data_IF_974198335095
#
_entry.id   IF_974198335095
#
_cell.length_a   1.000
_cell.length_b   1.000
_cell.length_c   1.000
_cell.angle_alpha   90.00
_cell.angle_beta   90.00
_cell.angle_gamma   90.00
#
_symmetry.space_group_name_H-M   'P 1'
#
loop_
_entity.id
_entity.type
_entity.pdbx_description
1 polymer ?
#
# COMPACT_ATOMS: atom_id res chain seq x y z
N UNK A 1 -5.65 -8.63 -10.20
CA UNK A 1 -5.43 -8.21 -9.18
C UNK A 1 -4.16 -7.19 -8.77
N UNK A 2 -4.22 -6.34 -8.55
CA UNK A 2 -3.25 -5.50 -8.11
C UNK A 2 -3.08 -5.97 -6.35
N UNK A 3 -2.08 -6.24 -5.82
CA UNK A 3 -1.52 -6.96 -4.18
C UNK A 3 -0.27 -5.78 -3.63
N UNK A 4 -1.04 -5.42 -2.67
CA UNK A 4 -0.67 -4.22 -1.83
C UNK A 4 -0.08 -4.65 -0.74
N UNK A 5 1.32 -4.35 -0.31
CA UNK A 5 1.87 -4.91 0.88
C UNK A 5 1.94 -3.77 1.96
N UNK A 6 0.78 -3.21 2.79
CA UNK A 6 1.03 -2.50 4.15
C UNK A 6 1.56 -2.51 5.43
N UNK A 7 2.14 -2.14 5.56
CA UNK A 7 3.40 -1.94 6.84
C UNK A 7 3.52 -0.96 7.91
N UNK A 8 3.08 -1.22 9.04
CA UNK A 8 2.84 -0.05 10.02
C UNK A 8 4.02 -1.03 11.06
N UNK A 9 4.83 0.48 12.12
CA UNK A 9 5.80 -0.40 13.05
C UNK A 9 5.01 0.43 14.17
N UNK A 10 4.02 0.85 14.10
CA UNK A 10 3.90 1.67 15.60
C UNK A 10 2.65 0.48 16.20
N UNK A 11 2.01 -0.22 15.18
CA UNK A 11 0.90 -1.99 15.55
C UNK A 11 0.30 -1.72 14.57
N UNK A 12 -0.85 -2.93 14.10
CA UNK A 12 -1.40 -3.46 13.14
C UNK A 12 -2.88 -2.85 13.14
N UNK A 13 -3.44 -2.16 13.89
CA UNK A 13 -4.52 -0.81 13.53
C UNK A 13 -4.51 -0.27 12.65
N UNK A 14 -3.34 0.40 12.30
CA UNK A 14 -3.20 1.47 11.33
C UNK A 14 -2.80 0.89 10.06
N UNK A 15 -2.39 -0.54 10.24
CA UNK A 15 -2.17 -1.06 8.82
C UNK A 15 -3.34 -1.55 8.13
N UNK A 16 -4.52 -2.11 9.53
CA UNK A 16 -5.58 -2.34 9.07
C UNK A 16 -6.58 -0.97 8.62
N UNK A 17 -6.23 0.32 9.12
CA UNK A 17 -7.24 0.96 8.70
C UNK A 17 -6.52 1.65 6.94
N UNK A 18 -5.46 1.74 6.62
CA UNK A 18 -5.01 1.78 5.39
C UNK A 18 -5.28 0.58 4.53
N UNK A 19 -4.73 -0.64 4.99
CA UNK A 19 -5.46 -1.45 3.71
C UNK A 19 -7.41 -1.16 3.56
N UNK A 20 -7.63 -1.03 4.68
CA UNK A 20 -9.38 -0.82 4.11
C UNK A 20 -9.70 0.54 3.19
N UNK A 21 -8.86 1.46 3.41
CA UNK A 21 -8.85 2.77 2.56
C UNK A 21 -8.22 2.07 1.62
N UNK A 22 -7.61 1.66 1.09
CA UNK A 22 -6.82 1.18 -0.11
C UNK A 22 -7.47 0.17 -0.56
N UNK A 23 -8.47 -0.71 -0.09
CA UNK A 23 -8.94 -1.84 -0.72
C UNK A 23 -10.35 -0.34 -1.28
N UNK A 24 -10.74 0.03 -0.18
CA UNK A 24 -12.13 0.52 -0.51
C UNK A 24 -11.73 1.82 -1.64
N UNK A 25 -10.70 2.91 -1.60
CA UNK A 25 -10.82 3.65 -2.37
C UNK A 25 -10.31 3.57 -3.96
N UNK A 26 -9.35 2.13 -4.11
CA UNK A 26 -9.05 1.58 -5.50
C UNK A 26 -9.89 0.80 -6.18
N UNK A 27 -10.76 0.31 -5.06
CA UNK A 27 -11.88 -0.56 -6.09
C UNK A 27 -13.13 0.06 -6.39
N UNK A 28 -13.24 1.11 -5.61
CA UNK A 28 -14.07 2.49 -6.20
C UNK A 28 -13.59 3.40 -7.35
N UNK A 29 -12.17 3.31 -7.48
CA UNK A 29 -11.65 4.06 -8.75
C UNK A 29 -11.97 2.65 -10.24
N UNK A 30 -11.94 1.79 -9.90
CA UNK A 30 -12.13 0.69 -11.06
C UNK A 30 -10.93 -0.73 -10.77
N UNK A 31 -10.17 -0.40 -9.80
CA UNK A 31 -9.17 -1.13 -9.72
C UNK A 31 -9.10 -2.67 -9.13
N UNK A 32 -8.96 -3.95 -9.61
CA UNK A 32 -9.20 -5.21 -8.69
C UNK A 32 -8.00 -5.13 -7.59
N UNK A 33 -8.20 -5.22 -6.87
CA UNK A 33 -7.15 -4.94 -5.54
C UNK A 33 -6.70 -6.00 -4.51
N UNK A 34 -5.50 -6.13 -4.02
CA UNK A 34 -5.61 -6.88 -2.34
C UNK A 34 -4.69 -6.30 -1.61
N UNK A 35 -5.04 -5.60 -0.76
CA UNK A 35 -3.79 -5.59 0.42
C UNK A 35 -3.59 -6.19 1.72
N UNK A 36 -2.94 -6.71 1.79
CA UNK A 36 -2.18 -7.44 3.02
C UNK A 36 -1.85 -6.53 4.03
N UNK A 37 -2.07 -6.55 5.53
CA UNK A 37 -1.63 -5.59 6.40
C UNK A 37 -0.23 -6.68 7.22
N UNK A 38 0.92 -6.17 7.81
CA UNK A 38 1.82 -6.68 8.22
C UNK A 38 2.34 -5.83 9.02
N UNK A 39 3.39 -6.27 10.35
CA UNK A 39 4.05 -5.44 10.86
C UNK A 39 5.47 -5.41 9.99
N UNK A 40 6.30 -4.02 10.12
CA UNK A 40 7.54 -4.04 9.36
C UNK A 40 8.49 -5.16 9.71
N UNK A 41 8.34 -5.37 11.03
CA UNK A 41 9.75 -6.55 11.36
C UNK A 41 9.48 -8.08 10.71
N UNK A 42 8.10 -7.62 10.28
CA UNK A 42 7.98 -9.48 9.42
C UNK A 42 8.16 -8.96 8.17
N UNK A 43 8.39 -8.00 7.47
CA UNK A 43 8.29 -7.65 5.80
C UNK A 43 9.99 -8.36 5.29
N UNK A 44 10.49 -9.11 4.76
CA UNK A 44 11.59 -9.57 4.68
C UNK A 44 11.28 -9.32 2.36
N UNK A 45 12.94 -10.09 1.97
CA UNK A 45 12.74 -9.88 0.44
C UNK A 45 11.71 -11.27 0.07
N UNK A 46 11.39 -11.95 0.52
CA UNK A 46 10.69 -13.26 0.13
C UNK A 46 9.69 -13.15 -0.21
N UNK A 47 9.46 -11.94 1.41
CA UNK A 47 7.28 -11.88 1.57
C UNK A 47 7.18 -10.79 -0.07
N UNK A 48 8.21 -9.54 -0.25
CA UNK A 48 8.04 -8.27 -1.22
C UNK A 48 7.90 -9.16 -2.50
N UNK A 49 8.39 -10.32 -2.87
CA UNK A 49 8.84 -10.69 -4.09
C UNK A 49 6.55 -10.79 -4.69
N UNK A 50 6.23 -11.40 -3.68
CA UNK A 50 4.64 -11.80 -3.95
C UNK A 50 3.61 -10.28 -4.13
N UNK A 51 3.90 -9.51 -3.92
CA UNK A 51 3.20 -8.18 -4.02
C UNK A 51 3.53 -7.08 -4.87
N UNK A 52 3.16 -6.23 -5.77
CA UNK A 52 3.45 -5.10 -6.93
C UNK A 52 3.45 -4.10 -6.21
N UNK A 53 3.34 -3.35 -4.30
CA UNK A 53 2.93 -2.19 -4.38
C UNK A 53 3.64 -2.74 -3.16
N UNK A 54 4.87 -1.74 -2.26
CA UNK A 54 4.93 -1.75 -0.62
C UNK A 54 4.66 -0.50 -0.15
N UNK A 55 3.80 -0.15 0.78
CA UNK A 55 3.41 0.91 1.16
C UNK A 55 3.20 1.12 2.79
N UNK A 56 4.55 1.34 2.91
CA UNK A 56 4.65 1.74 4.38
C UNK A 56 4.10 2.84 5.26
N UNK A 57 3.67 2.88 6.22
CA UNK A 57 3.12 3.73 6.92
C UNK A 57 4.29 4.94 7.61
N UNK A 58 5.41 4.83 7.49
CA UNK A 58 6.54 5.44 8.16
C UNK A 58 7.79 4.66 6.98
N UNK A 59 8.76 6.03 6.98
CA UNK A 59 9.95 5.22 6.53
C UNK A 59 10.35 4.72 7.59
N UNK A 60 10.91 3.76 7.26
CA UNK A 60 11.68 2.58 7.46
C UNK A 60 12.36 1.94 7.23
N UNK A 61 14.01 1.43 7.73
CA UNK A 61 14.50 0.39 7.52
C UNK A 61 14.27 -0.23 7.58
N UNK A 62 14.33 -1.22 6.80
CA UNK A 62 14.17 -2.83 5.87
C UNK A 62 15.38 -3.41 6.22
N UNK A 63 16.58 -3.04 6.06
CA UNK A 63 17.92 -3.74 6.49
C UNK A 63 18.09 -4.19 4.89
N UNK A 64 17.78 -4.04 3.51
CA UNK A 64 17.66 -3.83 2.71
C UNK A 64 17.10 -3.27 1.51
N UNK A 65 17.03 -3.14 -0.09
CA UNK A 65 16.90 -2.34 -0.53
C UNK A 65 15.24 -2.97 -1.26
N UNK A 66 13.76 -2.63 -1.21
CA UNK A 66 12.98 -3.08 -2.24
C UNK A 66 12.42 -3.08 -3.14
N UNK A 67 12.83 -4.38 -3.76
CA UNK A 67 13.23 -4.60 -5.33
C UNK A 67 11.03 -4.48 -5.88
N UNK A 68 10.62 -3.89 -5.31
CA UNK A 68 9.14 -3.31 -5.72
C UNK A 68 9.08 -1.84 -5.37
N UNK A 69 7.90 -1.19 -6.26
CA UNK A 69 7.89 0.25 -5.84
C UNK A 69 7.26 0.60 -4.39
N UNK A 70 7.73 1.52 -3.69
CA UNK A 70 7.50 2.10 -2.14
C UNK A 70 6.65 3.35 -2.39
N UNK A 71 5.41 3.61 -1.79
CA UNK A 71 4.70 4.29 -1.42
C UNK A 71 4.19 4.90 -0.20
N UNK A 72 4.50 5.86 0.19
CA UNK A 72 4.28 6.26 2.16
C UNK A 72 2.99 6.32 2.09
N UNK A 73 2.69 5.74 2.95
CA UNK A 73 0.75 5.94 2.95
C UNK A 73 0.21 6.22 4.47
N UNK A 74 1.53 6.90 5.16
CA UNK A 74 1.04 7.58 5.75
C UNK A 74 -0.09 8.99 6.03
N UNK A 75 0.20 9.33 4.94
CA UNK A 75 -0.92 10.35 4.61
C UNK A 75 -2.52 10.42 4.59
N UNK A 76 -2.83 8.70 4.11
CA UNK A 76 -4.39 8.24 3.87
C UNK A 76 -4.72 8.44 5.65
N UNK A 77 -4.07 8.19 6.59
CA UNK A 77 -4.25 8.54 8.06
C UNK A 77 -5.20 9.65 8.82
N UNK A 78 -4.69 10.71 7.93
CA UNK A 78 -5.18 11.94 8.64
C UNK A 78 -6.54 12.10 7.86
N UNK A 79 -6.92 11.22 7.33
CA UNK A 79 -8.26 11.66 6.19
C UNK A 79 -8.29 12.89 5.56
N UNK A 80 -7.83 13.48 5.81
CA UNK A 80 -7.72 15.00 4.80
C UNK A 80 -7.15 14.31 2.73
N UNK A 81 -8.72 14.98 2.08
CA UNK A 81 -8.43 14.58 0.72
C UNK A 81 -6.97 15.17 0.25
N UNK A 82 -7.20 16.69 -0.02
CA UNK A 82 -5.34 16.99 -0.26
C UNK A 82 -3.85 16.15 -0.10
N UNK A 83 -4.33 15.23 0.89
CA UNK A 83 -3.37 14.71 1.26
C UNK A 83 -3.42 13.15 1.35
N UNK A 84 -4.52 12.54 1.06
CA UNK A 84 -4.39 11.31 0.71
C UNK A 84 -4.64 10.58 -0.67
N UNK A 85 -5.13 12.07 -1.55
CA UNK A 85 -5.69 11.57 -2.76
C UNK A 85 -4.37 11.58 -3.78
N UNK A 86 -3.05 12.21 -3.77
CA UNK A 86 -1.84 11.96 -4.19
C UNK A 86 -1.33 10.67 -3.93
N UNK A 87 -1.70 9.88 -2.63
CA UNK A 87 -0.88 8.49 -2.28
C UNK A 87 -1.58 8.00 -3.25
N UNK A 88 -3.50 7.83 -3.92
CA UNK A 88 -4.11 6.81 -4.10
C UNK A 88 -3.66 6.73 -6.00
N UNK A 89 -3.61 8.07 -6.38
CA UNK A 89 -2.79 9.00 -8.07
C UNK A 89 -1.60 8.13 -7.90
N UNK A 90 -0.83 8.04 -6.90
CA UNK A 90 0.79 7.58 -7.03
C UNK A 90 0.79 6.03 -7.05
N UNK A 91 -0.75 5.72 -6.96
CA UNK A 91 -0.46 4.08 -6.66
C UNK A 91 -0.94 4.18 -8.40
N UNK A 92 0.14 4.26 -9.25
CA UNK A 92 -0.31 4.42 -10.50
C UNK A 92 0.17 2.46 -10.97
N UNK A 93 -1.14 2.24 -11.12
CA UNK A 93 -0.89 0.72 -11.21
C UNK A 93 -0.59 0.37 -12.91
N UNK A 94 0.04 -0.24 -13.53
CA UNK A 94 0.48 -0.44 -14.77
C UNK A 94 -0.72 -0.25 -15.42
N UNK A 95 -1.08 0.22 -16.44
CA UNK A 95 -2.46 0.84 -16.73
C UNK A 95 -3.43 -0.27 -16.97
N UNK A 96 -4.81 0.50 -16.64
CA UNK A 96 -6.39 -0.08 -16.79
C UNK A 96 -5.87 -1.35 -17.55
N UNK A 97 -5.68 -2.33 -16.90
CA UNK A 97 -6.23 -3.68 -17.58
C UNK A 97 -7.10 -3.93 -18.07
N UNK A 98 -7.30 -4.09 -19.29
CA UNK A 98 -8.50 -3.93 -20.18
C UNK A 98 -9.33 -4.19 -19.78
N UNK A 99 -10.04 -3.06 -19.74
CA UNK A 99 -11.97 -3.02 -19.59
C UNK A 99 -12.26 -3.34 -21.34
N UNK A 100 -12.67 -4.38 -21.51
CA UNK A 100 -13.41 -4.65 -23.03
C UNK A 100 -11.86 -5.19 -23.77
#
# INVERSE_FOLDING_TARGET
>A
MIKILAACGAGVNSSHQIKSALEEELSNRGYDVHCDAVMVKDVNEDLMKGYDIFTPIAATDLGFEPGIPVIEARPILFRIPAMSVPVFDNIRLPAKQNMV
#
